data_IF_597750036520
#
_entry.id   IF_597750036520
#
_cell.length_a   1.000
_cell.length_b   1.000
_cell.length_c   1.000
_cell.angle_alpha   90.00
_cell.angle_beta   90.00
_cell.angle_gamma   90.00
#
_symmetry.space_group_name_H-M   'P 1'
#
loop_
_entity.id
_entity.type
_entity.pdbx_description
1 polymer ?
#
# COMPACT_ATOMS: atom_id res chain seq x y z
N UNK A 1 -8.57 -8.99 5.06
CA UNK A 1 -8.56 -9.87 3.38
C UNK A 1 -8.31 -8.57 2.40
N UNK A 2 -7.91 -7.55 2.88
CA UNK A 2 -7.45 -6.27 2.10
C UNK A 2 -6.52 -6.37 1.52
N UNK A 3 -5.21 -6.65 2.60
CA UNK A 3 -3.68 -6.56 2.70
C UNK A 3 -3.18 -7.60 1.70
N UNK A 4 -3.75 -8.54 1.47
CA UNK A 4 -2.86 -9.76 0.39
C UNK A 4 -2.58 -9.33 -0.83
N UNK A 5 -3.43 -8.32 -1.59
CA UNK A 5 -3.96 -7.89 -2.79
C UNK A 5 -2.19 -6.63 -2.99
N UNK A 6 -2.37 -5.88 -2.20
CA UNK A 6 -1.08 -4.65 -2.89
C UNK A 6 0.53 -5.40 -2.45
N UNK A 7 0.44 -5.91 -1.49
CA UNK A 7 1.62 -7.09 -1.57
C UNK A 7 2.05 -8.00 -2.32
N UNK A 8 0.95 -8.97 -2.75
CA UNK A 8 0.90 -9.38 -3.50
C UNK A 8 1.38 -9.21 -5.59
N UNK A 9 0.56 -7.78 -5.31
CA UNK A 9 1.22 -6.72 -6.65
C UNK A 9 2.85 -6.49 -6.41
N UNK A 10 3.13 -6.30 -5.08
CA UNK A 10 5.11 -6.09 -5.01
C UNK A 10 5.14 -7.34 -5.33
N UNK A 11 4.65 -8.32 -4.22
CA UNK A 11 5.54 -9.82 -5.25
C UNK A 11 4.95 -9.90 -6.81
N UNK A 12 4.09 -9.60 -7.70
CA UNK A 12 4.49 -9.29 -9.02
C UNK A 12 5.61 -8.94 -9.54
N UNK A 13 6.27 -8.15 -8.40
CA UNK A 13 7.22 -7.13 -9.34
C UNK A 13 8.45 -7.97 -8.92
N UNK A 14 8.72 -8.66 -7.79
CA UNK A 14 9.51 -9.48 -7.58
C UNK A 14 10.74 -9.84 -8.55
N UNK A 15 10.46 -10.58 -9.47
CA UNK A 15 11.34 -11.34 -10.38
C UNK A 15 12.26 -10.52 -10.79
N UNK A 16 11.79 -8.89 -11.46
CA UNK A 16 12.54 -8.15 -11.99
C UNK A 16 12.73 -6.68 -12.27
N UNK A 17 12.66 -6.65 -10.82
CA UNK A 17 12.43 -4.94 -10.66
C UNK A 17 12.78 -4.26 -9.45
N UNK A 18 13.13 -3.40 -9.43
CA UNK A 18 13.43 -2.53 -7.91
C UNK A 18 12.53 -1.95 -7.29
N UNK A 19 11.77 -1.45 -8.16
CA UNK A 19 9.95 -1.12 -7.66
C UNK A 19 10.00 -1.20 -5.93
N UNK A 20 9.82 -2.65 -5.39
CA UNK A 20 9.64 -2.53 -3.98
C UNK A 20 10.75 -1.51 -2.97
N UNK A 21 11.81 -1.82 -3.68
CA UNK A 21 12.58 -1.18 -2.78
C UNK A 21 12.61 0.73 -2.97
N UNK A 22 12.32 0.95 -4.50
CA UNK A 22 12.24 2.34 -4.15
C UNK A 22 11.21 3.17 -3.81
N UNK A 23 9.76 2.11 -3.47
CA UNK A 23 8.47 2.25 -2.55
C UNK A 23 8.89 2.33 -1.35
N UNK A 24 9.75 1.45 -0.59
CA UNK A 24 10.24 1.61 0.60
C UNK A 24 11.40 2.44 1.06
N UNK A 25 11.73 3.38 0.52
CA UNK A 25 12.51 4.50 0.12
C UNK A 25 11.91 6.00 0.43
N UNK A 26 10.99 5.24 0.15
CA UNK A 26 9.92 7.23 0.23
C UNK A 26 8.43 6.60 1.41
N UNK A 27 8.83 5.31 2.35
CA UNK A 27 8.21 5.44 3.21
C UNK A 27 9.01 5.32 4.92
N UNK A 28 8.10 5.36 5.74
CA UNK A 28 8.88 5.54 6.86
C UNK A 28 8.62 4.79 7.52
N UNK A 29 7.39 4.26 7.24
CA UNK A 29 6.79 2.90 7.60
C UNK A 29 6.11 1.39 7.04
N UNK A 30 6.49 0.34 7.43
CA UNK A 30 5.99 -0.80 6.58
C UNK A 30 4.73 -0.86 6.21
N UNK A 31 4.19 -0.71 5.00
CA UNK A 31 3.14 -0.42 3.96
C UNK A 31 1.88 -2.10 4.33
N UNK A 32 2.04 -1.82 5.78
CA UNK A 32 0.55 -2.46 6.09
C UNK A 32 -0.50 -2.18 5.24
N UNK A 33 -1.44 -1.97 5.90
CA UNK A 33 -2.84 -2.04 5.40
C UNK A 33 -3.75 -0.93 6.06
N UNK A 34 -3.82 -0.30 5.09
CA UNK A 34 -4.99 1.37 5.31
C UNK A 34 -3.68 1.73 6.00
N UNK A 35 -2.44 1.83 5.82
CA UNK A 35 -1.55 2.47 6.53
C UNK A 35 -0.81 3.87 6.14
N UNK A 36 0.59 4.33 5.99
CA UNK A 36 0.86 4.48 5.19
C UNK A 36 0.60 4.95 3.93
N UNK A 37 1.15 3.75 3.09
CA UNK A 37 1.04 4.01 1.81
C UNK A 37 -0.40 4.16 0.88
N UNK A 38 -0.86 3.02 1.53
CA UNK A 38 -2.47 3.13 0.87
C UNK A 38 -3.00 4.46 1.56
N UNK A 39 -2.95 5.46 2.56
CA UNK A 39 -3.51 6.95 2.70
C UNK A 39 -2.76 7.53 2.01
N UNK A 40 -1.44 7.31 1.80
CA UNK A 40 -0.38 8.64 1.01
C UNK A 40 -1.30 8.36 -0.73
N UNK A 41 -1.29 7.65 -1.04
CA UNK A 41 -2.44 7.50 -2.02
C UNK A 41 -3.57 8.13 -2.23
N UNK A 42 -4.41 7.52 -1.61
CA UNK A 42 -5.74 8.20 -1.31
C UNK A 42 -5.84 9.88 -0.61
N UNK A 43 -4.84 10.39 -0.35
CA UNK A 43 -4.37 12.09 -0.01
C UNK A 43 -3.93 12.34 -1.31
N UNK A 44 -3.00 11.81 -2.13
CA UNK A 44 -2.81 12.11 -3.58
C UNK A 44 -4.00 12.25 -4.54
N UNK A 45 -4.89 10.78 -4.75
CA UNK A 45 -5.60 10.47 -5.70
C UNK A 45 -6.83 11.44 -5.51
N UNK A 46 -7.70 11.21 -4.08
CA UNK A 46 -8.61 12.11 -3.58
C UNK A 46 -8.53 11.88 -1.98
N UNK A 47 -8.04 13.55 -2.11
CA UNK A 47 -7.74 14.47 -1.11
C UNK A 47 -9.16 14.32 0.52
N UNK A 48 -10.02 14.52 -0.52
CA UNK A 48 -11.59 14.63 -0.10
C UNK A 48 -12.11 13.39 0.44
N UNK A 49 -11.80 12.50 0.35
CA UNK A 49 -12.04 11.00 1.31
C UNK A 49 -11.54 10.56 2.47
N UNK A 50 -10.00 11.29 2.60
CA UNK A 50 -9.23 11.16 3.64
C UNK A 50 -9.66 12.43 4.85
N UNK A 51 -10.24 11.81 5.98
CA UNK A 51 -11.02 12.67 6.55
C UNK A 51 -9.01 12.45 7.87
N UNK A 52 -8.47 13.70 7.98
CA UNK A 52 -7.21 14.01 7.59
C UNK A 52 -7.29 13.90 9.71
N UNK A 53 -8.25 14.37 10.25
CA UNK A 53 -8.49 14.68 11.55
C UNK A 53 -8.39 13.26 12.28
N UNK A 54 -8.95 12.06 11.58
CA UNK A 54 -8.94 10.99 11.92
C UNK A 54 -7.50 10.02 11.56
N UNK A 55 -6.65 10.40 10.54
CA UNK A 55 -5.10 9.67 10.40
C UNK A 55 -4.11 10.12 11.66
N UNK A 56 -3.99 11.79 12.10
CA UNK A 56 -3.19 11.97 12.86
C UNK A 56 -2.53 11.38 13.74
N UNK A 57 -3.26 10.14 14.69
CA UNK A 57 -2.77 8.92 15.71
C UNK A 57 -3.69 7.38 15.32
N UNK A 58 -3.41 7.69 13.84
CA UNK A 58 -4.37 6.14 13.19
C UNK A 58 -3.17 5.11 13.48
N UNK A 59 -2.94 4.71 14.61
CA UNK A 59 -2.59 3.32 14.43
C UNK A 59 -2.83 2.14 15.04
N UNK A 60 -2.76 0.92 14.29
CA UNK A 60 -2.96 -0.22 15.00
C UNK A 60 -2.17 -1.32 14.27
N UNK A 61 -1.44 -2.42 15.77
CA UNK A 61 -0.40 -3.43 15.03
C UNK A 61 -0.76 -4.86 15.86
N UNK A 62 -1.89 -4.89 15.09
CA UNK A 62 -2.80 -6.31 15.64
C UNK A 62 -1.58 -7.73 15.36
N UNK A 63 -1.70 -8.19 16.91
CA UNK A 63 -0.52 -10.19 16.47
C UNK A 63 -1.99 -10.91 16.16
N UNK A 64 -1.47 -10.90 14.83
CA UNK A 64 -2.21 -12.46 14.36
C UNK A 64 -1.25 -13.80 14.73
N UNK A 65 -1.47 -14.97 15.17
CA UNK A 65 -0.98 -15.91 15.11
C UNK A 65 -1.06 -16.86 13.58
N UNK A 66 0.01 -17.60 13.64
CA UNK A 66 0.50 -18.04 12.01
C UNK A 66 -0.36 -19.17 11.42
N UNK A 67 -1.27 -19.51 12.88
CA UNK A 67 -1.42 -20.94 12.65
C UNK A 67 -3.08 -20.55 12.40
N UNK A 68 -3.81 -19.85 11.93
CA UNK A 68 -5.53 -19.30 12.25
C UNK A 68 -5.89 -18.37 11.01
N UNK A 69 -6.90 -18.93 10.46
CA UNK A 69 -7.63 -17.54 9.32
C UNK A 69 -8.81 -16.96 10.54
N UNK A 70 -8.46 -15.71 9.93
CA UNK A 70 -9.44 -14.79 10.69
C UNK A 70 -10.48 -14.40 9.53
N UNK A 71 -11.40 -14.95 10.06
CA UNK A 71 -12.58 -14.24 8.60
C UNK A 71 -13.18 -13.15 9.24
N UNK A 72 -12.97 -12.55 10.50
CA UNK A 72 -13.53 -11.07 11.06
C UNK A 72 -12.55 -9.88 11.42
N UNK A 73 -11.70 -9.83 10.89
CA UNK A 73 -10.94 -8.47 11.84
C UNK A 73 -11.25 -7.93 12.70
N UNK A 74 -12.35 -7.54 12.89
CA UNK A 74 -12.76 -7.04 14.33
C UNK A 74 -12.63 -7.27 15.74
N UNK A 75 -12.41 -8.84 15.79
CA UNK A 75 -11.54 -8.85 16.95
C UNK A 75 -10.53 -8.96 17.41
N UNK A 76 -9.86 -8.43 16.01
CA UNK A 76 -7.84 -8.15 16.36
C UNK A 76 -7.75 -6.38 15.88
N UNK A 77 -8.61 -5.89 15.46
CA UNK A 77 -8.34 -4.31 15.09
C UNK A 77 -9.64 -4.13 15.48
N UNK A 78 -9.55 -2.30 15.87
CA UNK A 78 -10.68 -1.73 16.35
C UNK A 78 -11.05 -0.53 15.51
N UNK A 79 -10.06 0.17 14.17
CA UNK A 79 -10.21 1.11 13.61
C UNK A 79 -10.21 0.08 12.03
N UNK A 80 -10.08 -1.03 11.81
CA UNK A 80 -9.85 -1.34 10.32
C UNK A 80 -8.12 -1.97 9.81
N UNK A 81 -7.44 -0.43 10.16
CA UNK A 81 -6.04 -0.45 9.97
C UNK A 81 -4.90 -1.54 10.15
N UNK A 82 -3.97 -1.61 9.77
CA UNK A 82 -2.91 -2.42 10.46
C UNK A 82 -1.76 -1.57 9.74
N UNK A 83 -0.75 -0.90 10.67
CA UNK A 83 0.24 0.04 10.75
C UNK A 83 0.01 0.87 10.91
N UNK A 84 0.99 2.16 10.42
CA UNK A 84 0.62 3.82 10.70
C UNK A 84 0.71 4.58 9.90
N UNK A 85 -0.45 5.24 9.82
CA UNK A 85 -1.07 5.86 8.69
C UNK A 85 -0.69 7.57 9.09
N UNK A 86 -0.50 7.88 10.21
CA UNK A 86 -0.17 9.03 10.64
C UNK A 86 1.45 9.88 9.86
N UNK A 87 2.05 8.86 9.43
CA UNK A 87 3.13 9.47 8.66
C UNK A 87 2.83 9.19 6.87
N UNK A 88 1.65 9.47 6.58
CA UNK A 88 1.45 9.53 5.19
C UNK A 88 1.16 11.08 4.70
N UNK A 89 1.62 11.16 3.42
CA UNK A 89 1.70 12.53 2.97
C UNK A 89 1.22 12.48 1.25
N UNK A 90 0.76 13.38 0.78
CA UNK A 90 0.12 13.92 -0.65
C UNK A 90 1.38 13.88 -1.24
N UNK A 91 2.65 14.08 -1.24
CA UNK A 91 3.80 14.31 -1.66
C UNK A 91 4.30 12.46 -1.88
N UNK A 92 4.18 11.84 -1.06
CA UNK A 92 5.00 10.22 -0.77
C UNK A 92 3.42 9.77 -1.77
N UNK A 93 2.09 9.92 -2.07
CA UNK A 93 1.51 9.41 -2.78
C UNK A 93 1.71 9.71 -4.22
N UNK A 94 2.05 11.35 -4.56
CA UNK A 94 2.17 11.93 -6.08
C UNK A 94 3.65 10.62 -6.12
N UNK A 95 4.83 10.64 -5.78
CA UNK A 95 6.05 9.34 -6.01
C UNK A 95 5.81 8.34 -6.13
N UNK A 96 4.90 7.38 -5.54
CA UNK A 96 4.42 6.22 -5.59
C UNK A 96 3.44 5.76 -6.68
N UNK A 97 2.49 6.60 -7.24
CA UNK A 97 1.79 6.49 -8.00
C UNK A 97 2.31 6.81 -9.31
N UNK A 98 2.96 7.73 -9.64
CA UNK A 98 3.99 7.65 -10.87
C UNK A 98 4.74 6.58 -10.75
N UNK A 99 5.75 6.13 -9.84
CA UNK A 99 6.05 4.51 -9.83
C UNK A 99 5.55 3.40 -10.62
N UNK A 100 4.21 3.51 -9.78
CA UNK A 100 3.29 2.61 -10.80
C UNK A 100 3.02 2.53 -11.85
N UNK A 101 2.64 3.89 -12.23
CA UNK A 101 2.09 3.87 -13.71
C UNK A 101 3.33 4.06 -14.32
N UNK A 102 4.27 4.01 -14.12
CA UNK A 102 5.43 4.14 -15.33
C UNK A 102 5.83 2.45 -15.45
N UNK A 103 5.98 2.06 -14.16
CA UNK A 103 6.39 0.70 -14.03
C UNK A 103 5.25 -0.29 -14.81
N UNK A 104 3.74 -0.12 -14.61
CA UNK A 104 3.18 -0.94 -15.81
C UNK A 104 3.05 -0.37 -16.71
N UNK A 105 2.94 0.45 -17.46
CA UNK A 105 3.21 1.40 -18.82
C UNK A 105 4.04 0.42 -19.23
N UNK A 106 5.35 0.32 -18.04
CA UNK A 106 6.43 -0.23 -19.08
C UNK A 106 5.64 -2.12 -19.29
N UNK A 107 5.40 -2.60 -18.76
CA UNK A 107 5.50 -4.09 -18.53
C UNK A 107 4.01 -4.26 -19.60
N UNK A 108 2.94 -3.61 -19.78
CA UNK A 108 2.10 -3.58 -20.66
C UNK A 108 2.71 -3.29 -22.30
N UNK A 109 3.31 -2.70 -22.12
CA UNK A 109 3.71 -2.44 -23.55
C UNK A 109 4.99 -3.73 -24.32
N UNK A 110 5.66 -4.19 -23.11
CA UNK A 110 6.70 -5.45 -23.22
C UNK A 110 5.90 -5.93 -23.79
N UNK A 111 4.56 -6.94 -23.06
CA UNK A 111 3.49 -7.83 -23.18
C UNK A 111 3.13 -7.70 -24.73
N UNK A 112 2.69 -6.32 -24.99
CA UNK A 112 1.84 -5.64 -26.07
C UNK A 112 3.18 -6.18 -27.67
N UNK A 113 4.64 -6.33 -27.33
CA UNK A 113 6.15 -6.26 -28.36
C UNK A 113 5.67 -8.12 -28.43
N UNK A 114 5.83 -9.01 -27.24
CA UNK A 114 5.79 -10.07 -27.21
C UNK A 114 4.37 -11.02 -28.50
N UNK A 115 3.69 -10.82 -28.06
CA UNK A 115 2.06 -11.11 -28.68
C UNK A 115 2.03 -11.41 -29.83
N UNK A 116 3.22 -9.61 -30.89
CA UNK A 116 3.30 -9.69 -32.34
C UNK A 116 4.79 -10.46 -32.92
#
# INVERSE_FOLDING_TARGET
LSHIYLFSAIRFFEENNNLKQEVLNILDTTPYHAAELDTSLMLYLSPKLVIIEKIKDLKEFPKFSESRIYLDGRLWMNTGIVGDASKATREKGEQIFNLFKSELSKQIKQIQVEII
#
